data_IF_970846752559
#
_entry.id   IF_970846752559
#
_cell.length_a   1.000
_cell.length_b   1.000
_cell.length_c   1.000
_cell.angle_alpha   90.00
_cell.angle_beta   90.00
_cell.angle_gamma   90.00
#
_symmetry.space_group_name_H-M   'P 1'
#
loop_
_entity.id
_entity.type
_entity.pdbx_description
1 polymer ?
#
# COMPACT_ATOMS: atom_id res chain seq x y z
N UNK A 1 -8.07 -27.26 53.46
CA UNK A 1 -6.51 -27.38 53.91
C UNK A 1 -6.13 -28.52 52.55
N UNK A 2 -5.82 -27.77 51.74
CA UNK A 2 -5.07 -29.24 50.70
C UNK A 2 -4.01 -28.68 50.73
N UNK A 3 -2.53 -30.12 50.87
CA UNK A 3 -1.35 -29.41 50.88
C UNK A 3 -1.40 -29.72 49.18
N UNK A 4 -0.20 -28.91 48.55
CA UNK A 4 0.26 -28.77 47.14
C UNK A 4 1.51 -29.54 47.03
N UNK A 5 1.47 -30.96 46.92
CA UNK A 5 2.57 -31.37 46.81
C UNK A 5 3.11 -30.84 45.32
N UNK A 6 4.79 -30.32 45.31
CA UNK A 6 5.29 -29.71 44.75
C UNK A 6 5.90 -30.95 44.21
N UNK A 7 5.85 -31.52 42.44
CA UNK A 7 6.90 -32.34 41.87
C UNK A 7 8.07 -32.26 42.06
N UNK A 8 8.89 -33.58 42.08
CA UNK A 8 10.40 -33.64 42.67
C UNK A 8 10.93 -33.59 40.85
N UNK A 9 12.63 -32.81 41.31
CA UNK A 9 13.18 -32.86 39.96
C UNK A 9 13.23 -33.60 38.90
N UNK A 10 12.97 -35.11 39.44
CA UNK A 10 13.49 -36.55 38.79
C UNK A 10 12.46 -36.66 37.77
N UNK A 11 10.99 -36.11 37.79
CA UNK A 11 9.85 -36.00 37.01
C UNK A 11 10.07 -35.28 35.30
N UNK A 12 11.21 -34.48 35.44
CA UNK A 12 10.86 -33.84 33.98
C UNK A 12 12.28 -34.06 33.08
N UNK A 13 12.42 -35.66 33.28
CA UNK A 13 13.85 -36.47 32.31
C UNK A 13 13.32 -37.47 31.75
N UNK A 14 12.25 -37.55 31.10
CA UNK A 14 11.96 -39.19 30.39
C UNK A 14 11.14 -38.39 29.03
N UNK A 15 11.86 -38.69 28.04
CA UNK A 15 11.54 -38.75 26.34
C UNK A 15 11.47 -37.28 25.92
N UNK A 16 12.60 -36.70 25.31
CA UNK A 16 12.87 -36.06 24.06
C UNK A 16 14.41 -36.09 23.79
N UNK A 17 14.56 -37.65 22.97
CA UNK A 17 15.87 -37.89 22.56
C UNK A 17 16.20 -36.86 21.26
N UNK A 18 16.90 -36.34 21.55
CA UNK A 18 17.05 -35.08 19.98
C UNK A 18 17.42 -36.27 18.47
N UNK A 19 17.05 -37.56 19.14
CA UNK A 19 16.95 -38.41 17.35
C UNK A 19 16.11 -39.34 17.53
N UNK A 20 14.94 -38.86 18.51
CA UNK A 20 13.44 -39.73 18.28
C UNK A 20 13.09 -39.05 16.48
N UNK A 21 13.11 -39.76 15.81
CA UNK A 21 12.13 -39.58 14.56
C UNK A 21 10.32 -39.09 14.91
N UNK A 22 10.58 -38.26 13.87
CA UNK A 22 9.03 -38.31 14.46
C UNK A 22 7.86 -38.90 12.90
N UNK A 23 7.36 -39.85 13.55
CA UNK A 23 6.28 -41.34 12.72
C UNK A 23 6.22 -40.61 11.16
N UNK A 24 5.77 -39.29 11.06
CA UNK A 24 5.76 -39.23 9.32
C UNK A 24 6.94 -39.27 8.67
N UNK A 25 8.55 -39.42 8.93
CA UNK A 25 9.43 -40.13 8.20
C UNK A 25 9.33 -41.17 7.92
N UNK A 26 8.18 -42.03 7.97
CA UNK A 26 7.87 -43.28 7.74
C UNK A 26 6.90 -43.60 6.54
N UNK A 27 6.41 -42.68 5.66
CA UNK A 27 5.75 -43.00 4.33
C UNK A 27 6.75 -42.82 3.11
N UNK A 28 7.78 -42.95 3.31
CA UNK A 28 8.50 -42.57 1.75
C UNK A 28 8.65 -44.12 1.09
N UNK A 29 8.44 -45.26 1.54
CA UNK A 29 9.36 -46.77 1.12
C UNK A 29 8.55 -47.66 0.47
N UNK A 30 8.26 -47.00 -0.87
CA UNK A 30 7.97 -47.91 -1.98
C UNK A 30 7.77 -47.49 -3.09
N UNK A 31 8.71 -48.37 -3.79
CA UNK A 31 9.88 -48.83 -4.92
C UNK A 31 11.36 -48.37 -5.31
N UNK A 32 11.93 -49.22 -5.66
CA UNK A 32 13.26 -48.99 -5.79
C UNK A 32 14.23 -48.48 -6.57
N UNK A 33 13.64 -47.10 -6.74
CA UNK A 33 14.16 -46.04 -6.75
C UNK A 33 14.74 -44.92 -5.45
N UNK A 34 14.19 -45.32 -4.31
CA UNK A 34 13.68 -44.17 -2.99
C UNK A 34 15.22 -44.61 -2.19
N UNK A 35 15.74 -45.59 -2.72
CA UNK A 35 17.07 -45.80 -1.19
C UNK A 35 18.23 -44.85 -1.32
N UNK A 36 18.12 -44.31 -2.17
CA UNK A 36 19.35 -42.97 -2.49
C UNK A 36 19.11 -41.76 -2.00
N UNK A 37 17.19 -41.43 -2.57
CA UNK A 37 16.97 -39.86 -1.70
C UNK A 37 16.55 -39.88 -0.58
N UNK A 38 16.59 -41.25 0.20
CA UNK A 38 16.51 -41.48 2.01
C UNK A 38 17.77 -40.97 2.69
N UNK A 39 19.27 -40.89 2.00
CA UNK A 39 20.35 -40.59 2.56
C UNK A 39 20.41 -39.44 2.46
N UNK A 40 20.09 -38.43 2.04
CA UNK A 40 20.17 -36.83 1.83
C UNK A 40 19.11 -36.27 2.78
N UNK A 41 18.20 -36.68 2.38
CA UNK A 41 16.96 -36.09 3.02
C UNK A 41 16.93 -35.34 4.28
N UNK A 42 17.14 -36.37 4.91
CA UNK A 42 17.47 -35.87 6.35
C UNK A 42 17.81 -35.17 6.72
N UNK A 43 19.43 -34.81 6.22
CA UNK A 43 20.64 -33.95 6.16
C UNK A 43 19.59 -32.34 5.67
N UNK A 44 18.92 -32.46 4.95
CA UNK A 44 18.33 -31.39 3.95
C UNK A 44 17.48 -30.84 4.86
N UNK A 45 16.31 -31.76 5.52
CA UNK A 45 15.60 -31.51 6.57
C UNK A 45 16.28 -30.67 7.82
N UNK A 46 17.11 -31.48 8.20
CA UNK A 46 18.26 -31.10 9.24
C UNK A 46 18.44 -29.52 9.28
N UNK A 47 18.92 -29.43 7.88
CA UNK A 47 19.56 -27.76 7.82
C UNK A 47 18.55 -26.84 7.89
N UNK A 48 17.07 -27.51 7.13
CA UNK A 48 15.72 -26.28 7.23
C UNK A 48 15.59 -26.02 8.78
N UNK A 49 15.56 -27.09 9.83
CA UNK A 49 15.47 -27.14 10.61
C UNK A 49 15.96 -26.47 11.69
N UNK A 50 17.57 -26.59 11.47
CA UNK A 50 18.54 -25.37 11.85
C UNK A 50 17.92 -24.04 12.12
N UNK A 51 17.13 -23.59 11.13
CA UNK A 51 16.81 -22.06 10.49
C UNK A 51 15.36 -22.03 11.53
N UNK A 52 15.00 -23.01 11.93
CA UNK A 52 13.64 -23.06 12.37
C UNK A 52 12.57 -22.64 11.04
N UNK A 53 12.62 -23.18 9.79
CA UNK A 53 11.62 -22.98 8.68
C UNK A 53 10.81 -23.98 8.46
N UNK A 54 9.58 -23.60 7.59
CA UNK A 54 8.30 -24.96 7.84
C UNK A 54 9.54 -26.15 6.74
N UNK A 55 9.29 -27.03 6.70
CA UNK A 55 9.68 -28.31 6.21
C UNK A 55 9.60 -28.12 4.59
N UNK A 56 9.58 -28.20 3.37
CA UNK A 56 9.35 -27.98 2.00
C UNK A 56 7.97 -29.04 1.62
N UNK A 57 7.10 -29.06 0.80
CA UNK A 57 6.62 -30.40 0.35
C UNK A 57 7.02 -31.05 -0.17
N UNK A 58 6.87 -32.44 -0.64
CA UNK A 58 7.88 -33.28 -1.44
C UNK A 58 8.19 -32.77 -2.30
N UNK A 59 7.73 -32.45 -3.38
CA UNK A 59 8.46 -31.75 -4.52
C UNK A 59 9.18 -30.94 -4.56
N UNK A 60 8.94 -29.96 -3.69
CA UNK A 60 10.26 -28.78 -3.53
C UNK A 60 11.37 -29.19 -3.22
N UNK A 61 10.89 -30.37 -2.20
CA UNK A 61 12.37 -31.26 -1.21
C UNK A 61 12.92 -32.13 -1.81
N UNK A 62 12.25 -32.76 -3.21
CA UNK A 62 13.06 -33.77 -4.22
C UNK A 62 13.40 -33.11 -5.14
N UNK A 63 13.18 -31.76 -5.60
CA UNK A 63 14.05 -30.53 -6.33
C UNK A 63 15.82 -30.49 -6.05
N UNK A 64 15.48 -30.39 -4.35
CA UNK A 64 16.50 -30.12 -3.46
C UNK A 64 17.73 -31.27 -3.92
N UNK A 65 16.92 -31.97 -3.10
CA UNK A 65 17.69 -33.58 -3.07
C UNK A 65 18.85 -33.81 -4.81
N UNK A 66 17.75 -33.48 -6.02
CA UNK A 66 18.27 -33.82 -6.94
C UNK A 66 19.14 -33.00 -7.16
N UNK A 67 19.54 -31.77 -7.16
CA UNK A 67 20.61 -30.97 -7.29
C UNK A 67 21.74 -31.22 -6.89
N UNK A 68 21.85 -32.10 -4.82
CA UNK A 68 22.65 -32.46 -4.54
C UNK A 68 23.14 -34.01 -5.08
N UNK A 69 21.97 -34.69 -5.95
CA UNK A 69 22.73 -35.58 -6.80
C UNK A 69 23.57 -35.74 -7.65
N UNK A 70 23.57 -34.37 -8.26
CA UNK A 70 24.06 -33.84 -9.74
C UNK A 70 25.61 -33.10 -9.41
N UNK A 71 25.95 -32.96 -8.27
CA UNK A 71 27.09 -32.36 -7.67
C UNK A 71 28.20 -32.97 -7.97
N UNK A 72 29.18 -33.36 -8.84
CA UNK A 72 30.64 -33.98 -9.00
C UNK A 72 31.15 -33.10 -7.45
N UNK A 73 32.31 -34.01 -7.26
CA UNK A 73 33.54 -33.80 -6.48
C UNK A 73 33.15 -33.02 -5.02
N UNK A 74 32.24 -33.78 -4.15
CA UNK A 74 32.09 -33.50 -2.66
C UNK A 74 32.64 -34.81 -2.28
N UNK A 75 33.51 -34.19 -1.28
CA UNK A 75 33.88 -35.08 -0.07
C UNK A 75 33.40 -35.25 0.88
N UNK A 76 32.82 -34.34 1.06
CA UNK A 76 31.33 -34.26 2.56
C UNK A 76 30.23 -33.82 1.87
N UNK A 77 28.96 -35.35 1.63
CA UNK A 77 28.06 -34.79 1.41
C UNK A 77 27.15 -34.65 1.95
N UNK A 78 27.21 -34.76 3.45
CA UNK A 78 26.25 -34.84 4.49
C UNK A 78 25.89 -33.37 4.50
N UNK A 79 27.42 -32.61 5.18
CA UNK A 79 27.77 -31.33 5.48
C UNK A 79 27.18 -30.88 3.84
N UNK A 80 27.26 -30.76 2.87
CA UNK A 80 26.56 -30.21 1.49
C UNK A 80 25.24 -29.89 1.52
N UNK A 81 24.78 -31.21 2.17
CA UNK A 81 22.96 -31.59 2.08
C UNK A 81 22.28 -30.47 3.21
N UNK A 82 23.05 -30.30 4.00
CA UNK A 82 22.74 -29.88 5.24
C UNK A 82 23.07 -28.04 4.64
N UNK A 83 24.15 -27.63 4.20
CA UNK A 83 24.31 -26.66 3.56
C UNK A 83 22.90 -26.23 2.57
N UNK A 84 22.79 -26.90 1.71
CA UNK A 84 21.71 -26.85 0.72
C UNK A 84 20.62 -26.63 1.31
N UNK A 85 19.82 -27.42 2.09
CA UNK A 85 18.56 -27.27 2.93
C UNK A 85 18.82 -25.94 3.70
N UNK A 86 19.33 -25.40 4.66
CA UNK A 86 19.89 -24.80 5.32
C UNK A 86 19.95 -22.96 4.39
N UNK A 87 20.35 -23.05 3.41
CA UNK A 87 20.41 -21.70 2.04
C UNK A 87 18.50 -21.64 1.87
N UNK A 88 18.52 -22.86 1.14
CA UNK A 88 16.99 -22.69 0.38
C UNK A 88 16.24 -22.25 1.78
N UNK A 89 16.06 -22.65 3.21
CA UNK A 89 15.39 -21.64 4.37
C UNK A 89 15.35 -20.51 4.37
N UNK A 90 16.99 -20.22 4.17
CA UNK A 90 17.09 -18.41 4.40
C UNK A 90 16.38 -17.99 3.00
N UNK A 91 16.86 -17.98 1.84
CA UNK A 91 16.38 -17.85 0.65
C UNK A 91 14.72 -17.54 0.81
N UNK A 92 13.79 -18.54 1.10
CA UNK A 92 12.31 -18.48 1.58
C UNK A 92 11.78 -17.88 2.59
N UNK A 93 12.96 -17.40 3.38
CA UNK A 93 12.36 -16.65 4.70
C UNK A 93 12.72 -14.63 3.99
N UNK A 94 13.43 -15.04 2.88
CA UNK A 94 13.61 -13.82 2.74
C UNK A 94 12.56 -13.45 1.68
N UNK A 95 12.62 -14.25 0.61
CA UNK A 95 11.65 -14.48 -0.42
C UNK A 95 10.06 -13.97 0.14
N UNK A 96 9.77 -14.55 1.37
CA UNK A 96 8.70 -14.25 2.37
C UNK A 96 8.42 -13.06 2.36
N UNK A 97 9.42 -12.34 3.52
CA UNK A 97 9.50 -11.22 3.66
C UNK A 97 9.55 -9.90 2.77
N UNK A 98 10.02 -10.33 1.48
CA UNK A 98 9.70 -9.03 0.62
C UNK A 98 8.62 -9.31 0.17
N UNK A 99 7.68 -10.52 0.01
CA UNK A 99 6.64 -10.48 -0.15
C UNK A 99 5.86 -9.91 0.43
N UNK A 100 5.35 -9.67 1.79
CA UNK A 100 4.92 -9.01 2.28
C UNK A 100 5.16 -7.73 2.60
N UNK A 101 6.31 -6.97 2.96
CA UNK A 101 6.55 -6.08 2.40
C UNK A 101 5.88 -5.30 1.05
N UNK A 102 6.20 -6.45 0.09
CA UNK A 102 5.49 -5.34 -1.19
C UNK A 102 3.62 -5.49 -1.30
N UNK A 103 3.41 -6.41 -0.47
CA UNK A 103 1.68 -6.38 0.20
C UNK A 103 1.33 -5.06 0.66
N UNK A 104 2.31 -5.13 1.91
CA UNK A 104 1.59 -3.95 2.82
C UNK A 104 2.07 -2.82 2.25
N UNK A 105 3.15 -2.22 0.88
CA UNK A 105 3.54 -1.06 0.33
C UNK A 105 2.18 -1.09 -0.65
N UNK A 106 1.56 -2.13 -1.16
CA UNK A 106 0.41 -1.84 -2.14
C UNK A 106 -0.69 -1.63 -1.47
N UNK A 107 -0.87 -2.05 -0.55
CA UNK A 107 -1.92 -2.01 0.28
C UNK A 107 -2.11 -0.42 0.50
N UNK A 108 -0.99 0.29 1.64
CA UNK A 108 -0.73 1.41 1.62
C UNK A 108 -0.98 2.39 0.47
N UNK A 109 -0.48 1.79 -1.05
CA UNK A 109 -0.87 3.09 -2.20
C UNK A 109 -2.05 3.16 -2.85
N UNK A 110 -2.99 1.92 -2.30
CA UNK A 110 -4.52 1.53 -3.28
C UNK A 110 -4.80 2.34 -1.60
N UNK A 111 -4.96 2.07 -0.33
CA UNK A 111 -5.48 3.48 0.62
C UNK A 111 -5.19 4.80 0.15
N UNK A 112 -4.28 5.42 -0.11
CA UNK A 112 -4.00 6.56 -0.37
C UNK A 112 -4.67 7.12 -1.68
N UNK A 113 -5.25 6.08 -2.54
CA UNK A 113 -5.77 6.56 -3.76
C UNK A 113 -6.93 6.56 -3.59
N UNK A 114 -7.44 5.28 -2.91
CA UNK A 114 -8.91 5.67 -2.51
C UNK A 114 -9.06 6.67 -1.39
N UNK A 115 -8.46 7.21 -0.56
CA UNK A 115 -8.39 8.68 0.10
C UNK A 115 -8.41 9.96 -0.92
N UNK A 116 -7.76 9.72 -1.54
CA UNK A 116 -7.29 10.95 -2.98
C UNK A 116 -9.00 10.97 -3.69
N UNK A 117 -9.29 9.83 -4.01
CA UNK A 117 -10.36 9.90 -4.61
C UNK A 117 -11.25 9.99 -4.29
N UNK A 118 -11.74 9.58 -2.57
CA UNK A 118 -13.09 10.20 -2.11
C UNK A 118 -12.89 11.75 -1.85
N UNK A 119 -11.51 12.33 -1.60
CA UNK A 119 -11.32 13.93 -1.10
C UNK A 119 -11.74 14.42 -2.32
N UNK A 120 -11.09 14.15 -3.96
CA UNK A 120 -11.82 14.29 -4.93
C UNK A 120 -13.56 14.68 -5.21
N UNK A 121 -14.10 13.24 -4.83
CA UNK A 121 -15.27 13.27 -4.76
C UNK A 121 -15.96 14.47 -4.18
N UNK A 122 -15.82 14.91 -2.85
CA UNK A 122 -16.09 15.26 -1.76
C UNK A 122 -15.95 16.76 -2.37
N UNK A 123 -14.67 17.48 -3.35
CA UNK A 123 -14.55 18.40 -3.92
C UNK A 123 -15.40 18.80 -4.93
N UNK A 124 -15.60 18.11 -5.76
CA UNK A 124 -16.68 17.93 -6.63
C UNK A 124 -17.92 17.91 -6.16
N UNK A 125 -18.54 17.69 -5.09
CA UNK A 125 -20.07 17.47 -4.88
C UNK A 125 -19.98 19.03 -3.93
N UNK A 126 -19.06 19.94 -3.18
CA UNK A 126 -19.22 20.80 -2.59
C UNK A 126 -19.01 21.84 -3.51
N UNK A 127 -18.38 21.81 -4.55
CA UNK A 127 -18.40 22.75 -6.09
C UNK A 127 -19.72 22.78 -6.85
N UNK A 128 -20.44 21.51 -6.96
CA UNK A 128 -21.91 21.54 -7.39
C UNK A 128 -22.90 22.13 -6.72
N UNK A 129 -22.93 22.00 -5.67
CA UNK A 129 -23.71 23.01 -4.41
C UNK A 129 -23.11 24.28 -4.83
N UNK A 130 -21.84 25.14 -4.28
CA UNK A 130 -21.62 26.20 -4.19
C UNK A 130 -22.15 26.44 -6.08
N UNK A 131 -22.16 25.95 -7.01
CA UNK A 131 -22.88 26.73 -8.47
C UNK A 131 -23.78 27.28 -7.71
N UNK A 132 -25.08 26.55 -7.79
CA UNK A 132 -26.49 26.52 -7.43
C UNK A 132 -26.43 27.96 -6.42
N UNK A 133 -25.63 27.91 -5.35
CA UNK A 133 -25.46 29.20 -4.77
C UNK A 133 -24.68 30.48 -5.09
N UNK A 134 -23.64 30.68 -6.02
CA UNK A 134 -23.29 31.26 -6.56
C UNK A 134 -24.19 32.29 -7.78
N UNK A 135 -25.18 31.16 -8.74
CA UNK A 135 -26.02 31.75 -9.37
C UNK A 135 -26.92 32.58 -8.62
N UNK A 136 -27.53 31.95 -7.26
CA UNK A 136 -28.40 33.32 -7.02
C UNK A 136 -28.09 34.32 -5.92
N UNK A 137 -26.74 34.54 -5.70
CA UNK A 137 -25.60 35.58 -5.56
C UNK A 137 -25.95 36.34 -6.94
N UNK A 138 -25.43 35.70 -7.81
CA UNK A 138 -25.16 36.51 -9.09
C UNK A 138 -26.17 37.19 -9.72
N UNK A 139 -27.84 36.41 -9.55
CA UNK A 139 -28.76 37.31 -10.09
C UNK A 139 -29.06 38.40 -9.25
N UNK A 140 -28.84 38.26 -8.26
CA UNK A 140 -29.41 39.28 -7.10
C UNK A 140 -28.13 41.10 -7.43
N UNK A 141 -26.73 40.53 -7.89
CA UNK A 141 -25.71 41.37 -8.30
C UNK A 141 -25.73 42.03 -9.73
N UNK A 142 -26.78 41.14 -10.43
CA UNK A 142 -26.51 41.20 -12.18
C UNK A 142 -26.98 43.33 -12.27
N UNK A 143 -28.20 43.16 -11.71
CA UNK A 143 -28.88 45.12 -12.04
C UNK A 143 -28.11 45.95 -11.09
N UNK A 144 -26.87 45.51 -10.39
CA UNK A 144 -25.60 46.74 -9.50
C UNK A 144 -24.28 46.21 -10.24
N UNK A 145 -23.76 45.45 -11.03
CA UNK A 145 -22.66 45.17 -11.55
C UNK A 145 -22.05 46.19 -12.65
N UNK A 146 -21.05 46.81 -12.08
CA UNK A 146 -20.32 47.67 -12.94
C UNK A 146 -19.36 47.37 -14.12
N UNK A 147 -19.32 47.49 -15.07
CA UNK A 147 -18.94 46.78 -16.42
C UNK A 147 -17.50 45.62 -15.99
N UNK A 148 -16.52 46.04 -15.20
CA UNK A 148 -15.86 44.61 -15.17
C UNK A 148 -15.88 43.71 -14.01
N UNK A 149 -16.95 44.18 -13.32
CA UNK A 149 -17.37 42.98 -12.13
C UNK A 149 -17.64 41.58 -12.73
N UNK A 150 -18.59 41.53 -13.89
CA UNK A 150 -19.02 40.74 -14.89
C UNK A 150 -17.79 40.07 -14.64
N UNK A 151 -16.65 40.09 -15.26
CA UNK A 151 -15.20 39.48 -15.53
C UNK A 151 -14.92 38.89 -14.23
N UNK A 152 -14.81 39.65 -12.94
CA UNK A 152 -14.27 40.04 -12.01
C UNK A 152 -14.96 37.76 -11.61
N UNK A 153 -16.49 37.79 -11.38
CA UNK A 153 -17.58 36.73 -11.23
C UNK A 153 -17.26 35.44 -12.47
N UNK A 154 -17.17 36.07 -13.52
CA UNK A 154 -17.00 34.85 -14.44
C UNK A 154 -15.43 34.34 -14.27
N UNK A 155 -14.35 34.84 -13.43
CA UNK A 155 -13.24 34.40 -13.32
C UNK A 155 -13.35 33.14 -11.94
N UNK A 156 -14.15 33.69 -11.20
CA UNK A 156 -14.70 32.90 -9.57
C UNK A 156 -15.57 31.55 -10.57
N UNK A 157 -16.50 31.66 -10.94
CA UNK A 157 -17.03 31.09 -11.86
C UNK A 157 -16.39 29.71 -12.57
N UNK A 158 -15.18 29.98 -13.42
CA UNK A 158 -14.59 29.30 -14.18
C UNK A 158 -13.64 28.78 -13.57
N UNK A 159 -12.86 29.18 -12.41
CA UNK A 159 -11.76 28.82 -11.67
C UNK A 159 -11.65 27.67 -10.71
N UNK A 160 -12.82 28.39 -9.65
CA UNK A 160 -13.70 27.84 -8.70
C UNK A 160 -14.47 27.05 -8.46
N UNK A 161 -15.58 27.55 -9.64
CA UNK A 161 -16.82 26.27 -9.84
C UNK A 161 -16.41 25.04 -10.49
N UNK A 162 -16.18 25.47 -11.53
CA UNK A 162 -15.26 25.08 -13.11
C UNK A 162 -14.62 24.46 -12.91
N UNK A 163 -13.35 24.33 -12.33
CA UNK A 163 -12.29 23.95 -11.83
C UNK A 163 -11.01 24.31 -13.25
N UNK A 164 -11.27 25.01 -14.16
CA UNK A 164 -10.05 25.97 -14.92
C UNK A 164 -9.15 26.30 -14.39
N UNK A 165 -7.75 25.83 -14.78
CA UNK A 165 -6.91 26.63 -14.62
C UNK A 165 -6.64 28.28 -15.40
N UNK A 166 -6.16 29.15 -14.66
CA UNK A 166 -5.57 30.73 -14.98
C UNK A 166 -5.55 30.74 -16.66
N UNK A 167 -5.01 29.47 -17.17
CA UNK A 167 -4.53 29.41 -18.62
C UNK A 167 -5.97 29.05 -19.56
N UNK A 168 -6.43 28.27 -19.14
CA UNK A 168 -7.89 27.58 -20.07
C UNK A 168 -8.56 29.21 -19.79
N UNK A 169 -8.74 29.57 -18.61
CA UNK A 169 -9.82 30.82 -18.38
C UNK A 169 -9.29 32.07 -19.16
N UNK A 170 -8.24 32.29 -20.08
CA UNK A 170 -7.89 33.20 -20.92
C UNK A 170 -8.79 33.64 -21.90
N UNK A 171 -9.53 32.70 -22.32
CA UNK A 171 -10.53 32.12 -24.11
C UNK A 171 -11.77 32.67 -23.64
N UNK A 172 -11.61 33.68 -22.24
CA UNK A 172 -13.37 33.84 -21.97
C UNK A 172 -13.39 35.34 -21.53
N UNK A 173 -12.04 36.05 -21.82
CA UNK A 173 -11.70 36.89 -21.37
C UNK A 173 -11.25 37.86 -22.07
N UNK A 174 -11.42 39.43 -22.28
CA UNK A 174 -10.90 40.54 -23.38
C UNK A 174 -9.77 40.04 -23.80
N UNK A 175 -9.00 40.07 -24.88
CA UNK A 175 -7.42 39.91 -25.03
C UNK A 175 -6.88 40.78 -24.52
N UNK A 176 -5.44 40.65 -24.66
CA UNK A 176 -4.55 41.67 -23.56
C UNK A 176 -5.07 41.37 -22.02
N UNK A 177 -5.32 40.84 -21.35
CA UNK A 177 -5.19 40.68 -20.07
C UNK A 177 -4.01 39.82 -19.38
N UNK A 178 -3.12 40.28 -19.07
CA UNK A 178 -2.07 39.31 -17.97
C UNK A 178 -2.35 38.39 -16.96
N UNK A 179 -1.51 37.72 -16.65
CA UNK A 179 -1.58 36.85 -15.53
C UNK A 179 -2.19 37.66 -14.52
N UNK A 180 -1.15 38.20 -13.80
CA UNK A 180 -1.44 39.12 -12.69
C UNK A 180 -2.67 39.50 -12.65
N UNK A 181 -3.39 40.62 -13.93
CA UNK A 181 -4.72 41.39 -13.87
C UNK A 181 -5.75 40.35 -13.50
N UNK A 182 -5.59 38.78 -13.81
CA UNK A 182 -6.15 37.73 -13.71
C UNK A 182 -6.45 37.77 -12.09
N UNK A 183 -5.36 37.36 -11.43
CA UNK A 183 -5.51 36.73 -10.09
C UNK A 183 -5.93 38.04 -9.25
N UNK A 184 -5.55 39.68 -9.67
CA UNK A 184 -6.99 40.52 -9.09
C UNK A 184 -8.24 40.63 -9.25
N UNK A 185 -8.78 40.53 -10.77
CA UNK A 185 -9.68 39.85 -11.11
C UNK A 185 -10.52 39.22 -10.25
N UNK A 186 -9.98 37.42 -10.16
CA UNK A 186 -10.45 36.90 -9.39
C UNK A 186 -10.39 37.08 -7.75
N UNK A 187 -9.75 37.63 -7.10
CA UNK A 187 -9.67 37.87 -5.89
C UNK A 187 -10.26 39.12 -5.89
N UNK A 188 -10.83 40.33 -6.43
CA UNK A 188 -11.86 40.80 -6.37
C UNK A 188 -13.33 40.43 -6.49
N UNK A 189 -13.31 39.45 -7.35
CA UNK A 189 -15.00 38.52 -7.55
C UNK A 189 -14.60 37.73 -5.86
N UNK A 190 -13.81 36.59 -5.58
CA UNK A 190 -13.97 36.37 -4.38
C UNK A 190 -14.32 37.32 -3.22
N UNK A 191 -14.01 38.48 -3.35
CA UNK A 191 -14.20 39.53 -1.84
C UNK A 191 -15.77 40.35 -2.11
N UNK A 192 -16.30 40.20 -3.25
CA UNK A 192 -17.26 40.73 -3.91
C UNK A 192 -18.54 40.08 -3.66
N UNK A 193 -18.26 38.32 -3.82
CA UNK A 193 -19.25 37.09 -3.47
C UNK A 193 -19.28 37.56 -1.77
N UNK A 194 -18.27 37.36 -1.45
CA UNK A 194 -17.98 37.21 0.18
C UNK A 194 -18.23 38.18 1.26
N UNK A 195 -18.89 39.57 0.48
CA UNK A 195 -19.68 40.71 1.10
C UNK A 195 -20.91 40.52 1.53
N UNK A 196 -21.38 39.42 0.37
CA UNK A 196 -23.07 39.20 0.68
C UNK A 196 -22.93 37.88 1.06
N UNK A 197 -22.61 37.85 2.43
CA UNK A 197 -22.33 36.45 3.17
C UNK A 197 -22.68 35.25 2.57
N UNK A 198 -22.07 34.60 1.50
CA UNK A 198 -22.20 33.59 0.67
C UNK A 198 -22.67 32.40 1.86
N UNK A 199 -23.42 31.28 1.27
CA UNK A 199 -23.36 30.21 2.62
C UNK A 199 -22.14 29.15 2.38
N UNK A 200 -21.95 28.56 3.39
CA UNK A 200 -20.67 28.34 3.85
C UNK A 200 -20.77 27.06 2.53
N UNK A 201 -21.27 26.35 2.41
CA UNK A 201 -20.79 25.34 0.91
C UNK A 201 -19.42 26.48 0.20
N UNK A 202 -20.53 27.69 -0.49
CA UNK A 202 -19.57 28.61 -1.81
C UNK A 202 -18.24 29.26 -0.52
N UNK A 203 -18.50 29.58 0.35
CA UNK A 203 -17.14 29.85 1.14
C UNK A 203 -16.52 29.07 1.69
N UNK A 204 -16.33 27.43 1.65
CA UNK A 204 -15.14 26.82 1.43
C UNK A 204 -14.73 26.90 0.09
N UNK A 205 -15.88 26.68 -1.27
CA UNK A 205 -15.06 26.51 -2.12
C UNK A 205 -14.14 27.84 -2.48
N UNK A 206 -14.48 29.08 -2.13
CA UNK A 206 -13.91 30.01 -2.65
C UNK A 206 -12.86 30.48 -0.81
N UNK A 207 -12.99 29.62 -0.05
CA UNK A 207 -11.29 30.06 1.14
C UNK A 207 -10.50 29.34 0.49
N UNK A 208 -10.64 28.23 -0.47
CA UNK A 208 -10.08 26.83 -0.54
C UNK A 208 -8.82 27.61 -1.62
N UNK A 209 -7.58 28.01 -0.56
CA UNK A 209 -6.23 28.35 -1.28
C UNK A 209 -5.80 27.36 -2.56
N UNK A 210 -5.73 27.45 -3.42
CA UNK A 210 -4.86 26.44 -4.07
C UNK A 210 -3.57 26.23 -3.57
N UNK A 211 -2.86 25.06 -3.30
CA UNK A 211 -1.66 24.99 -2.66
C UNK A 211 -0.99 25.74 -3.26
N UNK A 212 -0.20 26.82 -2.31
CA UNK A 212 0.77 27.82 -3.17
C UNK A 212 1.78 26.66 -3.79
N UNK A 213 1.98 26.74 -5.07
CA UNK A 213 3.50 26.05 -5.65
C UNK A 213 4.57 26.56 -5.06
N UNK A 214 5.35 26.96 -3.96
CA UNK A 214 6.54 27.06 -3.77
C UNK A 214 7.49 26.25 -4.44
#
# INVERSE_FOLDING_TARGET
MAQSEIPSPSDILEGSNPWSLHPSLFCLTGLDGGRFMDRFVRFVISGIESVRAEVPDEPALSRLCERIRHSRDIRDVEGFAFRVGRNWAIAQWRHETAMRHKEELAAFRQEDQERKKREKERREADRLLARDQYLLIRDRLDPCLVSNQEYHLMLVWLIHLNGYTHEQAVNFLPQGITLNTRHQWLRRGEKLLLRHNPPPELRRVLSWRAPRNQ
#
